data_IF_255122938446
#
_entry.id   IF_255122938446
#
_cell.length_a   1.000
_cell.length_b   1.000
_cell.length_c   1.000
_cell.angle_alpha   90.00
_cell.angle_beta   90.00
_cell.angle_gamma   90.00
#
_symmetry.space_group_name_H-M   'P 1'
#
loop_
_entity.id
_entity.type
_entity.pdbx_description
1 polymer ?
#
# COMPACT_ATOMS: atom_id res chain seq x y z
N UNK A 1 -1.41 29.52 12.11
CA UNK A 1 -2.63 28.97 11.24
C UNK A 1 -3.32 28.10 12.47
N UNK A 2 -4.73 29.08 12.82
CA UNK A 2 -5.87 28.32 13.62
C UNK A 2 -6.48 27.33 12.66
N UNK A 3 -6.10 25.94 13.29
CA UNK A 3 -6.57 24.65 12.75
C UNK A 3 -8.17 24.91 13.18
N UNK A 4 -9.51 25.01 13.15
CA UNK A 4 -10.71 25.01 13.38
C UNK A 4 -11.29 23.78 13.48
N UNK A 5 -11.88 22.93 12.19
CA UNK A 5 -12.09 21.71 12.04
C UNK A 5 -11.37 21.04 11.62
N UNK A 6 -11.36 19.72 11.93
CA UNK A 6 -10.72 18.85 11.53
C UNK A 6 -11.65 17.72 10.85
N UNK A 7 -11.14 17.23 9.89
CA UNK A 7 -12.11 16.37 8.76
C UNK A 7 -11.40 14.93 9.02
N UNK A 8 -11.45 13.78 9.43
CA UNK A 8 -10.89 12.85 9.52
C UNK A 8 -12.19 11.56 9.73
N UNK A 9 -12.93 10.96 8.69
CA UNK A 9 -14.20 10.53 8.77
C UNK A 9 -13.58 8.98 9.05
N UNK A 10 -14.38 7.99 8.91
CA UNK A 10 -14.24 6.53 9.12
C UNK A 10 -14.55 6.41 8.17
N UNK A 11 -13.78 5.45 7.58
CA UNK A 11 -13.41 4.60 5.91
C UNK A 11 -13.53 3.09 5.93
N UNK A 12 -14.73 2.51 6.29
CA UNK A 12 -14.81 0.97 6.08
C UNK A 12 -14.33 0.41 5.08
N UNK A 13 -14.88 1.07 3.87
CA UNK A 13 -14.37 0.13 2.51
C UNK A 13 -13.63 1.16 1.61
N UNK A 14 -12.54 0.57 0.92
CA UNK A 14 -12.04 1.32 0.09
C UNK A 14 -12.17 1.07 -1.35
N UNK A 15 -11.85 1.81 -2.45
CA UNK A 15 -12.29 1.70 -3.95
C UNK A 15 -12.06 0.16 -4.22
N UNK A 16 -12.40 -0.16 -5.00
CA UNK A 16 -12.44 -1.74 -5.34
C UNK A 16 -11.95 -1.80 -6.61
N UNK A 17 -10.84 -2.78 -6.78
CA UNK A 17 -9.11 -2.47 -7.42
C UNK A 17 -9.68 -3.99 -8.09
N UNK A 18 -10.60 -4.62 -8.13
CA UNK A 18 -11.05 -6.01 -8.56
C UNK A 18 -9.90 -7.06 -8.44
N UNK A 19 -9.17 -6.80 -7.11
CA UNK A 19 -8.17 -7.75 -6.47
C UNK A 19 -8.12 -8.37 -5.84
N UNK A 20 -9.66 -8.56 -4.66
CA UNK A 20 -9.30 -8.93 -3.89
C UNK A 20 -11.10 -9.64 -3.60
N UNK A 21 -11.52 -10.16 -2.85
CA UNK A 21 -12.86 -10.91 -2.21
C UNK A 21 -13.64 -10.01 -1.78
N UNK A 22 -12.70 -8.92 -1.46
CA UNK A 22 -13.76 -7.78 -0.69
C UNK A 22 -12.63 -6.72 -0.97
N UNK A 23 -13.11 -5.20 -0.60
CA UNK A 23 -12.19 -4.33 -0.58
C UNK A 23 -12.49 -3.31 1.20
N UNK A 24 -12.07 -3.84 1.68
CA UNK A 24 -12.04 -3.22 3.51
C UNK A 24 -11.14 -2.49 3.46
N UNK A 25 -10.73 -1.82 4.53
CA UNK A 25 -9.70 -1.12 4.93
C UNK A 25 -9.19 -1.90 6.19
N UNK A 26 -8.34 -2.11 7.10
CA UNK A 26 -8.10 -2.59 7.98
C UNK A 26 -9.05 -2.11 9.19
N UNK A 27 -8.96 -2.40 10.07
CA UNK A 27 -10.02 -1.81 11.54
C UNK A 27 -9.89 -0.86 11.93
N UNK A 28 -8.17 -0.42 11.89
CA UNK A 28 -7.63 0.43 12.29
C UNK A 28 -7.81 2.12 12.14
N UNK A 29 -7.41 1.80 10.61
CA UNK A 29 -8.09 2.46 9.32
C UNK A 29 -8.83 2.84 9.35
N UNK A 30 -10.56 2.18 9.31
CA UNK A 30 -11.95 2.12 9.35
C UNK A 30 -12.59 2.58 10.86
N UNK A 31 -11.86 3.03 11.90
CA UNK A 31 -12.58 3.60 13.13
C UNK A 31 -11.47 4.15 14.15
N UNK A 32 -10.30 4.35 13.72
CA UNK A 32 -9.42 4.90 14.54
C UNK A 32 -10.15 6.37 14.81
N UNK A 33 -10.60 7.34 14.02
CA UNK A 33 -11.25 8.65 14.67
C UNK A 33 -12.50 8.58 15.40
N UNK A 34 -13.02 7.55 15.43
CA UNK A 34 -14.20 6.85 16.79
C UNK A 34 -13.47 6.71 17.93
N UNK A 35 -11.56 6.24 18.00
CA UNK A 35 -11.09 6.00 19.21
C UNK A 35 -10.60 7.41 19.21
N UNK A 36 -10.17 8.53 18.83
CA UNK A 36 -9.76 9.91 18.71
C UNK A 36 -10.71 10.25 19.54
N UNK A 37 -12.19 10.26 18.84
CA UNK A 37 -13.16 11.28 19.53
C UNK A 37 -13.98 10.36 20.90
N UNK A 38 -13.19 9.53 21.10
CA UNK A 38 -13.62 8.96 22.79
C UNK A 38 -12.38 8.87 23.62
N UNK A 39 -11.55 9.30 22.98
CA UNK A 39 -10.23 8.87 24.16
C UNK A 39 -9.23 10.69 24.39
N UNK A 40 -9.47 11.31 23.57
CA UNK A 40 -8.71 12.77 23.27
C UNK A 40 -9.64 13.61 23.62
N UNK A 41 -9.52 14.28 24.98
CA UNK A 41 -9.92 15.35 25.45
C UNK A 41 -9.98 16.78 24.62
N UNK A 42 -8.61 16.92 23.77
CA UNK A 42 -8.30 18.07 23.23
C UNK A 42 -9.29 18.86 22.39
N UNK A 43 -9.94 17.57 21.69
CA UNK A 43 -10.93 17.42 20.86
C UNK A 43 -12.59 18.20 21.09
N UNK A 44 -12.72 17.91 22.65
CA UNK A 44 -13.85 18.53 23.18
C UNK A 44 -14.05 19.89 22.75
N UNK A 45 -15.04 20.57 22.11
CA UNK A 45 -15.53 21.66 21.69
C UNK A 45 -15.03 22.03 20.60
N UNK A 46 -14.38 20.99 20.11
CA UNK A 46 -13.78 21.41 18.56
C UNK A 46 -14.86 20.42 17.51
N UNK A 47 -14.75 21.36 16.43
CA UNK A 47 -15.36 20.61 14.90
C UNK A 47 -14.77 19.55 14.94
N UNK A 48 -14.89 18.07 15.11
CA UNK A 48 -14.36 17.09 14.82
C UNK A 48 -15.09 16.10 13.84
N UNK A 49 -15.14 16.04 12.58
CA UNK A 49 -16.22 15.33 11.47
C UNK A 49 -15.68 14.01 11.84
N UNK A 50 -16.11 12.88 11.99
CA UNK A 50 -15.32 11.67 12.04
C UNK A 50 -16.59 10.57 11.37
N UNK A 51 -17.90 11.29 11.17
CA UNK A 51 -18.88 10.63 10.38
C UNK A 51 -18.50 9.38 9.66
N UNK A 52 -18.93 8.09 9.14
CA UNK A 52 -18.78 6.90 8.58
C UNK A 52 -19.30 7.24 7.37
N UNK A 53 -18.11 7.32 6.06
CA UNK A 53 -18.16 7.36 4.86
C UNK A 53 -17.69 6.41 4.03
N UNK A 54 -18.48 5.86 2.45
CA UNK A 54 -17.74 5.38 1.67
C UNK A 54 -17.43 5.68 0.11
N UNK A 55 -16.12 5.68 0.37
CA UNK A 55 -15.69 6.38 -1.62
C UNK A 55 -15.58 4.94 -2.50
N UNK A 56 -16.01 3.85 -1.94
CA UNK A 56 -15.89 2.87 -3.11
C UNK A 56 -17.42 2.86 -4.13
N UNK A 57 -18.20 3.44 -3.60
CA UNK A 57 -20.03 4.06 -4.28
C UNK A 57 -19.72 5.99 -4.56
N UNK A 58 -19.35 6.14 -5.58
CA UNK A 58 -18.97 7.55 -5.89
C UNK A 58 -20.59 8.24 -5.74
N UNK A 59 -21.90 7.60 -6.33
CA UNK A 59 -22.86 8.49 -6.10
C UNK A 59 -23.27 8.32 -4.81
N UNK A 60 -23.17 6.74 -4.03
CA UNK A 60 -23.85 6.48 -2.22
C UNK A 60 -23.06 8.04 -1.62
N UNK A 61 -21.49 8.17 -1.82
CA UNK A 61 -20.60 8.67 -1.14
C UNK A 61 -21.08 10.60 -1.41
N UNK A 62 -21.50 10.80 -2.43
CA UNK A 62 -22.15 12.14 -2.53
C UNK A 62 -23.72 12.27 -2.14
N UNK A 63 -24.69 11.73 -1.95
CA UNK A 63 -25.92 11.59 -1.54
C UNK A 63 -25.26 12.32 -0.15
N UNK A 64 -24.88 11.00 0.65
CA UNK A 64 -24.66 10.69 2.16
C UNK A 64 -23.86 11.82 2.49
N UNK A 65 -23.13 12.53 2.01
CA UNK A 65 -21.97 13.86 2.25
C UNK A 65 -22.93 15.15 2.01
N UNK A 66 -23.89 15.51 1.06
CA UNK A 66 -24.79 16.20 0.68
C UNK A 66 -25.81 16.15 1.77
N UNK A 67 -26.70 15.59 1.90
CA UNK A 67 -27.77 14.90 2.89
C UNK A 67 -27.18 14.83 4.28
N UNK A 68 -26.35 14.35 4.55
CA UNK A 68 -26.40 13.51 6.03
C UNK A 68 -24.84 14.02 7.03
N UNK A 69 -23.63 14.36 5.69
CA UNK A 69 -22.64 14.54 6.64
C UNK A 69 -22.69 16.03 7.00
N UNK A 70 -22.28 17.12 5.65
CA UNK A 70 -22.38 18.40 5.52
C UNK A 70 -23.14 19.30 6.24
N UNK A 71 -24.65 19.05 6.36
CA UNK A 71 -25.68 19.89 7.02
C UNK A 71 -25.33 19.73 8.36
N UNK A 72 -24.68 18.75 8.71
CA UNK A 72 -24.79 18.91 10.27
C UNK A 72 -23.54 20.11 10.84
N UNK A 73 -22.49 20.19 10.28
CA UNK A 73 -21.32 21.27 10.20
C UNK A 73 -21.46 22.36 9.64
N UNK A 74 -22.16 22.39 8.28
CA UNK A 74 -21.78 23.47 7.59
C UNK A 74 -23.61 23.60 6.59
N UNK A 75 -23.76 25.23 7.03
CA UNK A 75 -25.12 25.62 6.00
C UNK A 75 -24.44 25.84 4.61
N UNK A 76 -25.23 25.56 4.08
CA UNK A 76 -25.63 27.01 2.37
C UNK A 76 -24.55 25.80 1.15
N UNK A 77 -24.12 24.42 1.38
CA UNK A 77 -23.72 23.74 0.45
C UNK A 77 -24.79 22.81 -0.28
N UNK A 78 -24.59 23.03 -1.42
CA UNK A 78 -25.53 22.25 -2.66
C UNK A 78 -25.20 21.18 -2.74
N UNK A 79 -26.11 20.03 -3.49
CA UNK A 79 -25.80 18.69 -4.11
C UNK A 79 -24.88 18.82 -4.82
N UNK A 80 -25.41 19.68 -5.79
CA UNK A 80 -24.42 19.84 -7.02
C UNK A 80 -22.74 20.65 -6.62
N UNK A 81 -22.87 21.37 -5.45
CA UNK A 81 -21.23 21.91 -5.45
C UNK A 81 -20.36 20.34 -4.81
N UNK A 82 -21.03 19.48 -4.10
CA UNK A 82 -20.73 18.26 -3.66
C UNK A 82 -20.09 17.08 -4.55
N UNK A 83 -21.55 17.15 -5.59
CA UNK A 83 -21.37 15.99 -6.71
C UNK A 83 -19.71 16.75 -8.26
N UNK A 84 -19.70 17.72 -7.74
CA UNK A 84 -18.81 18.66 -8.37
C UNK A 84 -17.49 18.28 -8.00
N UNK A 85 -17.33 18.50 -6.26
CA UNK A 85 -15.79 18.40 -5.75
C UNK A 85 -15.61 17.24 -6.01
N UNK A 86 -16.76 15.86 -5.68
CA UNK A 86 -16.54 14.86 -5.56
C UNK A 86 -15.86 14.09 -7.17
N UNK A 87 -16.59 14.37 -8.43
CA UNK A 87 -16.11 14.21 -9.21
C UNK A 87 -14.79 14.96 -9.75
N UNK A 88 -14.38 15.62 -9.68
CA UNK A 88 -12.80 16.25 -9.43
C UNK A 88 -12.01 15.58 -8.57
N UNK A 89 -12.10 15.18 -7.12
CA UNK A 89 -11.41 14.15 -6.17
C UNK A 89 -11.27 13.00 -6.94
N UNK A 90 -12.34 12.25 -7.57
CA UNK A 90 -12.17 10.82 -7.61
C UNK A 90 -11.56 10.71 -9.35
N UNK A 91 -11.67 11.63 -10.01
CA UNK A 91 -10.43 11.56 -10.89
C UNK A 91 -9.21 12.10 -11.13
N UNK A 92 -8.68 13.02 -10.02
CA UNK A 92 -7.59 13.21 -9.45
C UNK A 92 -6.60 12.06 -8.87
N UNK A 93 -7.57 11.41 -8.31
CA UNK A 93 -7.51 9.74 -7.29
C UNK A 93 -6.92 8.84 -8.53
N UNK A 94 -7.34 8.68 -9.54
CA UNK A 94 -7.72 8.17 -10.34
C UNK A 94 -5.99 8.39 -11.32
N UNK A 95 -6.05 9.65 -11.74
CA UNK A 95 -4.54 9.95 -12.27
C UNK A 95 -3.54 9.83 -11.37
N UNK A 96 -3.76 10.53 -10.29
CA UNK A 96 -2.36 9.82 -9.24
C UNK A 96 -2.12 8.35 -9.42
N UNK A 97 -3.17 7.55 -9.75
CA UNK A 97 -2.49 6.08 -9.32
C UNK A 97 -1.99 5.88 -10.60
N UNK A 98 -2.67 6.38 -11.88
CA UNK A 98 -2.06 6.43 -13.50
C UNK A 98 -0.68 6.78 -13.09
N UNK A 99 -0.44 7.66 -12.65
CA UNK A 99 0.90 8.28 -12.59
C UNK A 99 1.77 7.32 -11.69
N UNK A 100 1.71 6.65 -10.84
CA UNK A 100 2.26 5.86 -10.23
C UNK A 100 2.85 4.78 -11.11
N UNK A 101 1.82 4.43 -11.72
CA UNK A 101 2.06 2.88 -12.78
C UNK A 101 2.95 3.43 -13.97
N UNK A 102 3.14 4.72 -14.53
CA UNK A 102 3.50 4.94 -15.35
C UNK A 102 4.80 4.97 -14.80
N UNK A 103 5.12 5.82 -13.72
CA UNK A 103 6.47 6.06 -13.37
C UNK A 103 7.03 4.91 -12.46
N UNK A 104 6.61 3.71 -11.80
CA UNK A 104 6.64 2.08 -11.77
C UNK A 104 7.27 1.78 -13.46
N UNK A 105 6.94 1.34 -14.34
CA UNK A 105 6.83 1.07 -15.87
C UNK A 105 8.32 1.71 -16.31
N UNK A 106 8.18 3.25 -16.24
CA UNK A 106 9.44 4.11 -16.76
C UNK A 106 10.53 3.43 -15.53
N UNK A 107 10.79 3.35 -14.69
CA UNK A 107 11.94 2.46 -13.52
C UNK A 107 12.35 0.89 -13.86
N UNK A 108 11.33 0.48 -14.50
CA UNK A 108 11.60 -1.00 -14.63
C UNK A 108 11.93 -1.00 -15.83
N UNK A 109 11.66 -0.78 -16.64
CA UNK A 109 12.28 -0.01 -18.52
C UNK A 109 14.09 0.44 -18.26
N UNK A 110 14.17 1.54 -17.30
CA UNK A 110 15.44 1.84 -17.06
C UNK A 110 16.30 0.83 -16.44
N UNK A 111 15.35 0.18 -15.50
CA UNK A 111 16.58 -0.92 -14.66
C UNK A 111 16.70 -2.11 -15.67
N UNK A 112 15.91 -2.58 -17.00
CA UNK A 112 15.84 -3.73 -17.35
C UNK A 112 17.39 -3.37 -18.94
N UNK A 113 17.21 -1.98 -19.44
CA UNK A 113 17.94 -1.55 -19.90
C UNK A 113 19.72 -1.34 -19.81
N UNK A 114 19.43 -1.27 -17.91
CA UNK A 114 21.11 -0.62 -17.26
C UNK A 114 21.32 -2.89 -16.66
N UNK A 115 20.70 -3.34 -17.09
CA UNK A 115 20.86 -5.30 -16.70
C UNK A 115 20.46 -4.63 -14.77
N UNK A 116 20.10 -4.23 -14.33
CA UNK A 116 19.58 -3.70 -13.24
C UNK A 116 18.76 -4.76 -12.71
N UNK A 117 18.58 -5.08 -11.51
CA UNK A 117 17.68 -5.91 -10.40
C UNK A 117 16.91 -5.12 -9.65
N UNK A 118 15.77 -5.37 -10.07
CA UNK A 118 14.50 -4.50 -9.50
C UNK A 118 14.07 -4.94 -8.09
N UNK A 119 13.63 -4.43 -7.08
CA UNK A 119 12.96 -4.64 -5.93
C UNK A 119 12.09 -4.19 -5.59
N UNK A 120 10.57 -4.99 -5.64
CA UNK A 120 9.28 -4.52 -5.12
C UNK A 120 9.39 -4.53 -3.53
N UNK A 121 9.22 -3.06 -3.30
CA UNK A 121 9.30 -2.80 -1.95
C UNK A 121 7.78 -2.68 -1.09
N UNK A 122 7.69 -4.00 -0.96
CA UNK A 122 5.99 -4.03 -0.88
C UNK A 122 5.01 -3.89 0.85
N UNK A 123 4.35 -3.05 0.92
CA UNK A 123 3.80 -2.44 2.27
C UNK A 123 2.40 -2.32 2.50
N UNK A 124 2.07 -1.35 2.94
CA UNK A 124 0.72 -0.24 2.60
C UNK A 124 1.42 0.97 2.41
N UNK A 125 0.55 1.89 1.85
CA UNK A 125 0.90 3.32 1.49
C UNK A 125 1.69 4.37 2.53
N UNK A 126 1.58 3.91 3.62
CA UNK A 126 2.10 4.61 5.00
C UNK A 126 3.94 4.54 4.54
N UNK A 127 4.20 2.72 4.49
CA UNK A 127 5.26 2.38 4.45
C UNK A 127 6.22 3.49 3.67
N UNK A 128 6.19 3.95 2.51
CA UNK A 128 6.90 4.58 1.33
C UNK A 128 7.45 6.12 1.87
N UNK A 129 6.51 6.61 2.80
CA UNK A 129 6.90 7.83 3.82
C UNK A 129 8.77 8.04 4.33
N UNK A 130 9.54 8.72 4.14
CA UNK A 130 10.42 8.90 4.25
C UNK A 130 11.24 8.80 5.99
N UNK A 131 9.51 8.89 6.52
CA UNK A 131 10.11 9.28 8.29
C UNK A 131 9.73 7.58 8.79
N UNK A 132 9.03 6.59 8.40
CA UNK A 132 8.21 5.69 8.43
C UNK A 132 9.19 4.75 7.85
N UNK A 133 9.80 4.84 6.27
CA UNK A 133 10.93 4.03 5.14
C UNK A 133 12.05 4.47 5.98
N UNK A 134 12.31 5.12 6.66
CA UNK A 134 14.12 5.47 7.58
C UNK A 134 15.00 5.32 6.37
N UNK A 135 15.05 5.35 5.14
CA UNK A 135 15.74 5.24 3.89
C UNK A 135 15.95 3.99 3.60
N UNK A 136 15.27 3.02 3.47
CA UNK A 136 15.46 1.76 3.40
C UNK A 136 14.95 1.50 2.00
N UNK A 137 14.27 2.31 1.09
CA UNK A 137 14.61 2.52 -0.37
C UNK A 137 16.09 2.29 -1.22
N UNK A 138 16.92 3.62 0.21
CA UNK A 138 17.99 4.23 -0.16
C UNK A 138 19.00 3.13 0.49
N UNK A 139 18.67 2.46 1.20
CA UNK A 139 19.46 0.82 0.99
C UNK A 139 20.03 -0.23 -0.06
N UNK A 140 18.04 -0.58 -0.23
CA UNK A 140 18.22 -0.96 -1.44
C UNK A 140 18.79 -0.47 -2.66
N UNK A 141 19.20 0.68 -3.36
CA UNK A 141 19.62 1.21 -4.32
C UNK A 141 20.99 1.12 -4.28
N UNK A 142 21.66 1.45 -2.89
CA UNK A 142 22.74 1.17 -2.87
C UNK A 142 23.48 -0.22 -2.99
N UNK A 143 22.63 -1.34 -2.96
CA UNK A 143 23.17 -2.32 -3.39
C UNK A 143 22.91 -2.79 -4.67
N UNK A 144 22.41 -1.74 -5.82
CA UNK A 144 22.58 -1.19 -7.27
C UNK A 144 21.59 -2.19 -7.86
N UNK A 145 20.30 -2.22 -7.27
CA UNK A 145 19.07 -2.91 -7.58
C UNK A 145 18.23 -1.27 -7.75
N UNK A 146 17.05 -1.43 -8.87
CA UNK A 146 16.01 -0.80 -8.76
C UNK A 146 15.03 -0.77 -7.82
N UNK A 147 14.38 0.76 -7.33
CA UNK A 147 13.25 -0.05 -6.42
C UNK A 147 11.66 0.23 -6.88
N UNK A 148 10.79 -0.38 -7.04
CA UNK A 148 9.44 0.18 -7.52
C UNK A 148 8.26 -0.13 -6.24
N UNK A 149 7.18 0.02 -5.85
CA UNK A 149 6.11 -0.41 -4.97
C UNK A 149 5.00 -1.00 -5.71
N UNK A 150 4.71 -1.89 -4.95
CA UNK A 150 3.46 -2.82 -5.33
C UNK A 150 2.31 -2.43 -5.80
N UNK A 151 2.04 -1.22 -5.43
CA UNK A 151 0.69 -0.03 -6.24
C UNK A 151 1.29 0.30 -7.37
N UNK A 152 2.43 0.14 -8.25
CA UNK A 152 2.94 0.45 -9.32
C UNK A 152 2.84 -0.85 -10.45
N UNK A 153 2.70 -1.95 -9.93
CA UNK A 153 2.19 -3.35 -10.28
C UNK A 153 1.25 -3.94 -10.05
N UNK A 154 0.72 -3.99 -9.11
CA UNK A 154 -0.29 -5.19 -8.59
C UNK A 154 -1.28 -5.00 -9.89
N UNK A 155 -1.49 -4.19 -10.76
CA UNK A 155 -2.62 -4.38 -11.64
C UNK A 155 -2.76 -5.14 -13.03
N UNK A 156 -1.18 -5.46 -13.13
CA UNK A 156 -0.72 -6.21 -13.89
C UNK A 156 -1.21 -7.73 -14.12
N UNK A 157 -1.66 -8.19 -12.81
CA UNK A 157 -2.42 -9.60 -12.22
C UNK A 157 -3.64 -9.13 -12.47
N UNK A 158 -4.97 -10.26 -13.00
CA UNK A 158 -5.57 -10.71 -12.33
C UNK A 158 -5.94 -11.38 -11.23
N UNK A 159 -7.23 -11.08 -10.69
CA UNK A 159 -7.46 -11.89 -9.37
C UNK A 159 -7.52 -13.57 -9.77
N UNK A 160 -6.55 -13.90 -8.39
CA UNK A 160 -6.66 -15.18 -8.35
C UNK A 160 -6.69 -16.01 -7.13
N UNK A 161 -6.82 -17.15 -7.10
CA UNK A 161 -7.10 -17.78 -5.42
C UNK A 161 -6.13 -17.68 -4.79
N UNK A 162 -6.25 -17.35 -3.23
CA UNK A 162 -5.37 -17.45 -2.16
C UNK A 162 -5.79 -18.12 -1.04
N UNK A 163 -4.76 -19.08 -0.45
CA UNK A 163 -5.36 -19.83 0.96
C UNK A 163 -5.69 -19.19 2.35
N UNK A 164 -5.90 -17.90 1.79
CA UNK A 164 -6.81 -17.01 3.24
C UNK A 164 -7.96 -16.74 2.53
N UNK A 165 -9.04 -15.53 2.87
CA UNK A 165 -9.73 -14.96 2.32
C UNK A 165 -9.21 -13.04 2.45
N UNK A 166 -9.09 -12.98 0.82
CA UNK A 166 -8.65 -12.23 0.36
C UNK A 166 -9.35 -10.93 0.58
N UNK A 167 -9.47 -10.04 1.60
CA UNK A 167 -11.06 -9.16 2.07
C UNK A 167 -10.13 -7.73 2.36
N UNK A 168 -9.39 -7.66 2.30
CA UNK A 168 -8.61 -6.12 2.13
C UNK A 168 -7.38 -5.43 1.22
N UNK A 169 -7.97 -4.07 0.57
CA UNK A 169 -7.11 -3.66 -0.54
C UNK A 169 -6.10 -3.78 -0.38
N UNK A 170 -5.46 -3.15 0.50
CA UNK A 170 -3.83 -2.73 0.51
C UNK A 170 -3.11 -4.75 0.59
N UNK A 171 -3.80 -5.64 1.10
CA UNK A 171 -3.49 -6.47 1.40
C UNK A 171 -3.32 -7.73 0.08
N UNK A 172 -4.57 -7.01 -0.84
CA UNK A 172 -4.85 -7.92 -2.19
C UNK A 172 -3.75 -7.16 -3.08
N UNK A 173 -3.28 -5.95 -2.39
CA UNK A 173 -2.28 -5.28 -3.96
C UNK A 173 -0.64 -6.15 -3.47
N UNK A 174 -0.67 -6.34 -2.15
CA UNK A 174 0.83 -7.58 -1.85
C UNK A 174 0.91 -8.51 -2.56
N UNK A 175 -0.61 -9.46 -2.60
CA UNK A 175 -0.60 -10.75 -2.97
C UNK A 175 -0.58 -10.40 -4.57
N UNK A 176 -1.12 -9.58 -5.34
CA UNK A 176 -1.04 -9.31 -6.53
C UNK A 176 0.63 -9.14 -6.78
N UNK A 177 1.24 -8.17 -6.38
CA UNK A 177 2.60 -7.71 -6.46
C UNK A 177 3.47 -9.27 -6.25
N UNK A 178 3.13 -10.15 -4.98
CA UNK A 178 4.08 -11.08 -5.07
C UNK A 178 3.81 -12.23 -6.29
N UNK A 179 2.57 -11.62 -6.94
CA UNK A 179 2.16 -13.21 -8.22
C UNK A 179 2.71 -12.42 -8.97
N UNK A 180 3.05 -10.83 -9.33
CA UNK A 180 3.64 -10.79 -10.37
C UNK A 180 5.11 -10.99 -10.49
N UNK A 181 5.89 -10.87 -9.20
CA UNK A 181 7.26 -11.24 -9.04
C UNK A 181 8.12 -12.86 -9.72
N UNK A 182 6.68 -13.10 -9.51
CA UNK A 182 7.03 -14.95 -9.71
C UNK A 182 7.16 -14.62 -10.98
N UNK A 183 6.21 -14.25 -12.00
CA UNK A 183 6.47 -14.08 -13.07
C UNK A 183 7.55 -13.47 -14.39
N UNK A 184 8.32 -13.08 -13.44
CA UNK A 184 9.63 -12.36 -13.51
C UNK A 184 11.12 -12.76 -12.81
N UNK A 185 11.74 -12.73 -14.23
CA UNK A 185 13.12 -13.15 -13.51
C UNK A 185 14.05 -12.54 -12.92
N UNK A 186 14.11 -10.89 -13.45
CA UNK A 186 14.72 -9.56 -12.99
C UNK A 186 14.43 -9.27 -11.79
N UNK A 187 13.04 -9.52 -11.10
CA UNK A 187 12.19 -8.92 -9.79
C UNK A 187 11.47 -9.78 -9.06
N UNK A 188 12.34 -9.65 -7.82
CA UNK A 188 12.36 -10.28 -6.40
C UNK A 188 11.25 -8.71 -5.15
N UNK A 189 10.67 -9.22 -4.41
CA UNK A 189 10.16 -8.25 -3.57
C UNK A 189 10.27 -8.62 -2.25
N UNK A 190 10.24 -7.67 -1.95
CA UNK A 190 11.14 -7.18 0.18
C UNK A 190 9.60 -6.53 0.45
N UNK A 191 9.31 -7.23 1.33
CA UNK A 191 7.69 -6.86 2.34
C UNK A 191 8.33 -6.07 3.19
N UNK A 192 7.59 -5.18 3.82
CA UNK A 192 7.85 -4.20 4.99
C UNK A 192 6.83 -4.57 5.57
N UNK A 193 6.80 -4.91 7.02
CA UNK A 193 5.56 -5.26 7.96
C UNK A 193 5.48 -4.14 9.17
N UNK A 194 4.55 -3.56 9.46
CA UNK A 194 4.60 -3.16 11.28
C UNK A 194 4.52 -3.80 12.03
N UNK A 195 5.29 -3.26 13.15
CA UNK A 195 5.55 -3.68 14.36
C UNK A 195 3.83 -4.22 15.52
N UNK A 196 3.31 -5.42 15.57
CA UNK A 196 2.18 -5.83 16.53
C UNK A 196 1.10 -5.71 15.25
N UNK A 197 1.03 -5.74 14.03
CA UNK A 197 0.35 -5.72 13.43
C UNK A 197 -0.61 -7.37 12.68
N UNK A 198 -1.59 -7.87 13.57
CA UNK A 198 -2.06 -9.29 13.33
C UNK A 198 -2.24 -9.72 11.84
N UNK A 199 -2.78 -8.18 11.19
CA UNK A 199 -3.12 -8.60 10.09
C UNK A 199 -1.69 -8.78 9.30
N UNK A 200 -0.98 -8.47 9.79
CA UNK A 200 0.57 -8.83 9.14
C UNK A 200 1.16 -10.15 9.18
N UNK A 201 0.28 -10.91 10.23
CA UNK A 201 0.65 -11.89 10.71
C UNK A 201 0.61 -13.46 9.46
N UNK A 202 -1.07 -13.09 9.05
CA UNK A 202 -1.78 -13.73 7.52
C UNK A 202 -1.07 -12.88 6.41
N UNK A 203 -0.90 -12.16 6.61
CA UNK A 203 -0.48 -11.05 5.14
C UNK A 203 1.06 -11.68 4.54
N UNK A 204 1.94 -11.73 5.46
CA UNK A 204 3.44 -12.40 5.57
C UNK A 204 3.15 -14.15 5.28
N UNK A 205 2.64 -14.84 5.29
CA UNK A 205 2.61 -16.07 4.95
C UNK A 205 1.89 -16.22 3.67
N UNK A 206 0.77 -15.79 3.58
CA UNK A 206 0.16 -15.99 2.06
C UNK A 206 1.29 -15.11 1.26
N UNK A 207 1.45 -14.14 1.40
CA UNK A 207 3.00 -13.14 0.20
C UNK A 207 4.43 -14.46 0.20
N UNK A 208 4.64 -15.15 1.65
CA UNK A 208 5.25 -15.80 1.50
C UNK A 208 5.27 -17.41 0.73
N UNK A 209 4.22 -17.64 0.97
CA UNK A 209 3.49 -18.72 0.02
C UNK A 209 3.43 -18.52 -1.71
N UNK A 210 3.20 -17.40 -1.81
CA UNK A 210 2.73 -17.23 -3.24
C UNK A 210 4.43 -17.39 -4.01
N UNK A 211 5.22 -16.67 -3.46
CA UNK A 211 6.71 -16.44 -3.71
C UNK A 211 7.17 -17.78 -3.96
N UNK A 212 7.09 -18.28 -2.63
CA UNK A 212 8.06 -19.81 -2.76
C UNK A 212 7.49 -20.85 -3.46
N UNK A 213 6.20 -20.73 -3.99
CA UNK A 213 5.58 -21.56 -5.34
C UNK A 213 6.03 -21.27 -6.38
N UNK A 214 6.35 -19.92 -6.59
CA UNK A 214 6.87 -19.21 -8.19
C UNK A 214 8.61 -19.31 -7.76
N UNK A 215 9.31 -19.92 -7.12
CA UNK A 215 10.46 -20.43 -6.70
C UNK A 215 11.63 -19.33 -6.75
N UNK A 216 10.61 -17.73 -5.74
CA UNK A 216 11.11 -16.63 -5.62
C UNK A 216 11.62 -16.94 -4.00
N UNK A 217 12.73 -16.02 -3.02
CA UNK A 217 12.71 -15.61 -2.03
C UNK A 217 12.20 -14.65 -1.15
N UNK A 218 11.24 -15.14 0.01
CA UNK A 218 10.68 -14.24 0.59
C UNK A 218 11.64 -13.26 1.30
N UNK A 219 11.56 -12.25 1.60
CA UNK A 219 12.44 -11.13 2.52
C UNK A 219 11.57 -10.44 3.53
N UNK A 220 11.63 -10.61 4.38
CA UNK A 220 10.29 -9.33 5.34
C UNK A 220 11.46 -8.39 6.17
N UNK A 221 11.07 -7.09 6.26
CA UNK A 221 11.67 -6.17 6.90
C UNK A 221 10.80 -5.62 7.87
N UNK A 222 11.14 -5.53 9.40
CA UNK A 222 10.02 -5.09 10.44
C UNK A 222 10.22 -3.83 10.59
N UNK A 223 9.47 -2.87 10.28
CA UNK A 223 9.24 -1.68 10.56
C UNK A 223 8.80 -1.21 11.86
N UNK A 224 9.78 -0.73 13.08
CA UNK A 224 9.59 -0.24 14.09
C UNK A 224 9.63 1.29 14.22
N UNK A 225 9.86 1.15 16.02
CA UNK A 225 10.84 2.56 15.95
C UNK A 225 12.16 2.92 15.89
N UNK A 226 12.72 3.00 14.77
CA UNK A 226 14.14 1.59 14.22
C UNK A 226 14.99 3.29 14.32
N UNK A 227 15.91 3.02 15.01
CA UNK A 227 16.71 4.39 15.57
C UNK A 227 18.23 3.82 14.36
N UNK A 228 18.50 2.16 14.29
CA UNK A 228 19.16 1.80 13.43
C UNK A 228 19.13 0.85 12.34
N UNK A 229 18.89 1.49 11.12
CA UNK A 229 19.56 0.06 10.12
C UNK A 229 20.31 -1.07 10.13
N UNK A 230 21.20 -1.09 10.70
CA UNK A 230 22.34 -2.14 10.86
C UNK A 230 21.35 -3.03 10.43
N UNK A 231 20.48 -4.04 11.21
CA UNK A 231 19.72 -5.07 10.97
C UNK A 231 19.15 -5.34 9.48
N UNK A 232 18.89 -4.33 9.02
CA UNK A 232 17.88 -3.99 7.63
C UNK A 232 18.75 -3.86 7.30
N UNK A 233 20.18 -3.76 7.44
CA UNK A 233 21.02 -3.95 6.15
C UNK A 233 21.90 -5.22 6.36
N UNK A 234 22.04 -5.64 7.11
CA UNK A 234 22.57 -7.14 6.98
C UNK A 234 20.97 -8.17 6.71
N UNK A 235 19.96 -7.88 6.17
CA UNK A 235 19.55 -8.93 5.92
C UNK A 235 19.02 -7.99 4.52
N UNK A 236 18.99 -7.60 4.08
CA UNK A 236 19.58 -6.87 2.40
C UNK A 236 20.72 -7.42 2.12
N UNK A 237 21.59 -7.53 2.38
CA UNK A 237 23.09 -7.81 2.12
C UNK A 237 23.31 -9.24 1.90
N UNK A 238 21.90 -10.08 2.98
CA UNK A 238 22.19 -12.03 3.08
C UNK A 238 20.64 -11.98 1.85
N UNK A 239 19.92 -11.52 1.54
CA UNK A 239 19.33 -11.21 0.74
C UNK A 239 19.96 -11.23 -1.08
N UNK A 240 20.75 -10.04 -1.30
CA UNK A 240 21.14 -9.33 -2.53
C UNK A 240 22.65 -11.11 -2.54
N UNK A 241 22.92 -11.46 -1.55
CA UNK A 241 23.84 -12.70 -1.31
C UNK A 241 23.30 -13.93 -1.94
N UNK A 242 22.22 -14.04 -1.53
CA UNK A 242 21.11 -15.55 -2.19
C UNK A 242 20.62 -15.44 -3.51
N UNK A 243 20.43 -13.96 -3.46
CA UNK A 243 19.87 -13.77 -5.18
C UNK A 243 21.20 -14.00 -6.60
N UNK A 244 22.40 -13.23 -6.12
CA UNK A 244 23.25 -13.41 -6.82
C UNK A 244 23.75 -14.84 -6.84
N UNK A 245 23.87 -15.99 -6.04
CA UNK A 245 23.72 -17.42 -5.85
C UNK A 245 23.16 -18.18 -6.58
N UNK A 246 21.44 -17.82 -6.26
CA UNK A 246 20.64 -18.02 -7.47
C UNK A 246 20.46 -18.37 -9.14
N UNK A 247 20.85 -16.87 -9.32
CA UNK A 247 20.80 -16.17 -10.52
C UNK A 247 22.48 -17.28 -11.34
N UNK A 248 23.79 -17.30 -10.82
CA UNK A 248 24.92 -18.12 -11.01
C UNK A 248 24.34 -19.39 -11.31
N UNK A 249 23.70 -20.65 -10.39
CA UNK A 249 22.98 -21.77 -10.25
C UNK A 249 22.03 -21.56 -11.86
N UNK A 250 21.56 -20.75 -12.15
CA UNK A 250 19.92 -20.76 -13.26
C UNK A 250 21.38 -20.60 -14.29
N UNK A 251 22.50 -19.44 -14.12
CA UNK A 251 23.06 -19.60 -15.51
C UNK A 251 23.65 -20.99 -15.52
N UNK A 252 24.43 -21.78 -14.85
CA UNK A 252 25.30 -22.78 -14.82
C UNK A 252 24.01 -23.98 -15.16
N UNK A 253 23.23 -24.08 -15.31
CA UNK A 253 21.85 -24.64 -15.80
C UNK A 253 22.17 -24.48 -17.32
N UNK A 254 21.68 -23.55 -17.61
CA UNK A 254 21.61 -23.33 -18.98
C UNK A 254 22.33 -23.53 -19.81
N UNK A 255 23.80 -23.99 -19.48
CA UNK A 255 24.85 -24.38 -20.72
C UNK A 255 25.15 -25.69 -20.37
#
# INVERSE_FOLDING_TARGET
>A
MCIRDSFYPCLTYNVDEGLGDNHYNCPVVAYYPEVLAGNCPELEGKKFIYDYVGIHRPKDFVHKMAKNVLPKYFGGISEKEVQEAAAAAYAEYEAHMAKIRVKGSEIIDEARRQGKRIIVLAGRPYHVDPEVNHGIDRLITRHGAAVVTEDSISNRVQKFPTSVLNQWTYHSRLYAAAKYCTTQKDMDLVQLVSFGCGVDAITTDETREILQAGGKLYTQLKIDEITNLGAVNIRLRSLFAALDERDEVAAEKAE
#
